data_IF_745289683218
#
_entry.id   IF_745289683218
#
_cell.length_a   1.000
_cell.length_b   1.000
_cell.length_c   1.000
_cell.angle_alpha   90.00
_cell.angle_beta   90.00
_cell.angle_gamma   90.00
#
_symmetry.space_group_name_H-M   'P 1'
#
loop_
_entity.id
_entity.type
_entity.pdbx_description
1 polymer ?
#
# COMPACT_ATOMS: atom_id res chain seq x y z
N UNK A 1 -5.35 -23.70 -6.10
CA UNK A 1 -6.39 -23.40 -5.64
C UNK A 1 -6.09 -22.76 -4.36
N UNK A 2 -6.99 -21.42 -4.36
CA UNK A 2 -7.24 -20.51 -3.03
C UNK A 2 -7.18 -21.02 -1.81
N UNK A 3 -6.78 -21.00 -0.83
CA UNK A 3 -6.31 -21.73 0.40
C UNK A 3 -7.44 -20.58 1.08
N UNK A 4 -8.84 -20.35 1.37
CA UNK A 4 -10.02 -19.85 1.89
C UNK A 4 -9.45 -19.47 3.02
N UNK A 5 -8.25 -20.00 3.78
CA UNK A 5 -8.16 -20.09 5.41
C UNK A 5 -7.49 -18.54 5.55
N UNK A 6 -6.70 -18.05 4.20
CA UNK A 6 -6.24 -16.86 4.46
C UNK A 6 -7.33 -15.57 3.84
N UNK A 7 -8.55 -15.83 3.59
CA UNK A 7 -9.51 -14.63 3.64
C UNK A 7 -10.23 -14.16 4.37
N UNK A 8 -10.05 -12.81 5.04
CA UNK A 8 -10.59 -12.03 6.32
C UNK A 8 -11.36 -10.95 5.21
N UNK A 9 -12.84 -11.14 5.71
CA UNK A 9 -13.85 -10.33 5.50
C UNK A 9 -14.09 -9.26 6.50
N UNK A 10 -14.21 -8.29 6.45
CA UNK A 10 -14.74 -6.97 7.32
C UNK A 10 -15.77 -6.36 6.40
N UNK A 11 -16.92 -6.14 7.63
CA UNK A 11 -18.26 -4.89 7.36
C UNK A 11 -17.95 -3.85 7.82
N UNK A 12 -18.71 -2.82 7.71
CA UNK A 12 -19.06 -1.03 8.48
C UNK A 12 -20.87 -1.41 8.00
N UNK A 13 -21.41 -0.25 7.88
CA UNK A 13 -22.57 0.00 7.60
C UNK A 13 -22.59 0.34 6.02
N UNK A 14 -21.64 0.91 5.10
CA UNK A 14 -21.41 1.72 4.25
C UNK A 14 -20.47 0.87 3.37
N UNK A 15 -19.33 -0.21 3.97
CA UNK A 15 -18.39 -0.65 3.30
C UNK A 15 -18.09 -2.39 3.97
N UNK A 16 -18.20 -3.46 2.71
CA UNK A 16 -17.34 -4.76 2.86
C UNK A 16 -16.11 -5.18 1.99
N UNK A 17 -14.93 -5.12 3.20
CA UNK A 17 -14.19 -5.46 2.79
C UNK A 17 -13.54 -6.70 2.66
N UNK A 18 -12.66 -7.36 1.65
CA UNK A 18 -12.10 -8.86 1.46
C UNK A 18 -10.88 -8.73 1.56
N UNK A 19 -10.13 -9.27 2.07
CA UNK A 19 -8.62 -9.95 1.91
C UNK A 19 -8.12 -10.81 1.83
N UNK A 20 -7.29 -10.86 1.19
CA UNK A 20 -5.98 -12.37 0.81
C UNK A 20 -5.15 -12.15 1.00
N UNK A 21 -4.11 -12.98 1.37
CA UNK A 21 -2.70 -12.57 1.19
C UNK A 21 -2.27 -14.15 0.80
N UNK A 22 -0.87 -14.46 0.45
CA UNK A 22 -0.01 -15.57 0.06
C UNK A 22 0.97 -15.35 -0.03
N UNK A 23 2.06 -16.04 0.49
CA UNK A 23 3.59 -15.96 0.27
C UNK A 23 3.85 -16.01 -0.90
N UNK A 24 2.97 -17.34 -2.01
CA UNK A 24 3.37 -18.12 -3.51
C UNK A 24 3.98 -19.18 -2.52
N UNK A 25 4.96 -19.76 -3.90
CA UNK A 25 5.80 -21.02 -3.72
C UNK A 25 6.88 -20.94 -3.94
N UNK A 26 7.10 -19.23 -3.86
CA UNK A 26 9.20 -19.38 -3.90
C UNK A 26 9.76 -18.64 -2.63
N UNK A 27 9.02 -17.87 -1.95
CA UNK A 27 9.64 -17.41 -0.90
C UNK A 27 9.54 -18.22 0.52
N UNK A 28 10.07 -17.53 1.47
CA UNK A 28 9.37 -18.73 2.72
C UNK A 28 8.81 -18.00 3.55
N UNK A 29 9.19 -16.76 3.58
CA UNK A 29 8.27 -15.63 4.47
C UNK A 29 7.54 -14.90 3.79
N UNK A 30 5.92 -14.87 4.06
CA UNK A 30 4.98 -13.28 3.47
C UNK A 30 5.33 -12.34 3.80
N UNK A 31 6.35 -11.20 2.92
CA UNK A 31 6.75 -10.07 3.59
C UNK A 31 4.99 -9.02 3.25
N UNK A 32 4.02 -9.34 2.88
CA UNK A 32 2.85 -8.40 2.17
C UNK A 32 2.33 -8.36 3.91
N UNK A 33 1.89 -6.86 4.18
CA UNK A 33 0.72 -6.73 5.17
C UNK A 33 -0.20 -6.07 4.82
N UNK A 34 -1.54 -6.20 5.18
CA UNK A 34 -2.83 -5.33 4.46
C UNK A 34 -3.40 -5.39 6.24
N UNK A 35 -4.23 -4.31 6.50
CA UNK A 35 -4.75 -3.88 7.69
C UNK A 35 -5.97 -3.02 6.64
N UNK A 36 -7.47 -3.21 7.40
CA UNK A 36 -8.61 -2.92 7.29
C UNK A 36 -9.10 -2.30 8.32
N UNK A 37 -9.44 -0.95 8.54
CA UNK A 37 -10.44 -0.50 9.91
C UNK A 37 -11.71 0.23 9.22
N UNK A 38 -12.59 -0.93 8.84
CA UNK A 38 -13.89 -0.72 8.26
C UNK A 38 -15.03 0.42 8.79
N UNK A 39 -14.74 0.33 10.20
CA UNK A 39 -15.82 1.41 10.55
C UNK A 39 -15.58 2.64 10.88
N UNK A 40 -13.50 3.09 9.95
CA UNK A 40 -13.31 3.89 9.83
C UNK A 40 -13.01 4.37 8.19
N UNK A 41 -13.62 3.59 7.40
CA UNK A 41 -13.25 3.96 6.23
C UNK A 41 -12.36 3.42 5.18
N UNK A 42 -11.30 3.00 6.26
CA UNK A 42 -9.85 3.01 6.24
C UNK A 42 -9.12 1.31 5.42
N UNK A 43 -8.70 1.26 4.51
CA UNK A 43 -7.71 0.09 4.46
C UNK A 43 -6.23 0.66 3.76
N UNK A 44 -5.06 -0.79 4.13
CA UNK A 44 -3.78 -0.39 3.69
C UNK A 44 -3.35 -1.43 3.18
N UNK A 45 -2.59 -2.03 2.12
CA UNK A 45 -2.00 -2.75 1.66
C UNK A 45 -0.30 -1.95 1.67
N UNK A 46 0.52 -3.03 1.79
CA UNK A 46 1.86 -2.96 1.76
C UNK A 46 2.43 -4.42 1.50
N UNK A 47 3.81 -3.93 0.29
CA UNK A 47 4.69 -5.08 -0.10
C UNK A 47 5.81 -4.66 0.59
N UNK A 48 6.91 -5.32 1.39
CA UNK A 48 7.75 -5.32 2.34
C UNK A 48 8.78 -5.71 1.68
N UNK A 49 9.98 -5.02 1.13
CA UNK A 49 11.30 -5.94 0.58
C UNK A 49 12.26 -5.70 1.61
N UNK A 50 13.49 -6.28 1.85
CA UNK A 50 14.27 -6.36 2.51
C UNK A 50 14.98 -7.41 2.57
N UNK A 51 16.81 -8.14 2.41
CA UNK A 51 17.03 -9.26 2.76
C UNK A 51 16.84 -9.96 3.81
N UNK A 52 16.14 -11.07 3.88
CA UNK A 52 16.42 -12.27 5.26
C UNK A 52 15.47 -11.46 6.70
N UNK A 53 13.67 -11.90 5.89
CA UNK A 53 13.10 -11.44 6.92
C UNK A 53 12.92 -10.49 7.61
N UNK A 54 12.71 -9.44 6.58
CA UNK A 54 12.63 -7.91 7.01
C UNK A 54 11.93 -7.23 6.26
N UNK A 55 11.28 -7.60 5.40
CA UNK A 55 10.63 -6.71 4.60
C UNK A 55 9.08 -7.26 5.28
N UNK A 56 9.15 -8.12 5.67
CA UNK A 56 7.83 -8.45 6.60
C UNK A 56 7.98 -7.50 7.71
N UNK A 57 8.97 -7.18 8.35
CA UNK A 57 8.72 -6.01 9.83
C UNK A 57 8.83 -5.02 9.23
N UNK A 58 8.94 -4.30 7.86
CA UNK A 58 8.99 -3.22 7.36
C UNK A 58 7.37 -2.79 6.98
N UNK A 59 6.52 -3.85 5.94
CA UNK A 59 4.96 -3.97 6.05
C UNK A 59 4.00 -3.89 7.08
N UNK A 60 4.39 -4.72 8.33
CA UNK A 60 3.81 -4.96 9.53
C UNK A 60 4.00 -3.11 10.29
N UNK A 61 5.19 -2.50 10.22
CA UNK A 61 5.58 -1.56 10.80
C UNK A 61 4.61 -0.41 10.20
N UNK A 62 4.13 -0.39 8.70
CA UNK A 62 2.69 0.39 8.15
C UNK A 62 1.77 0.31 8.68
N UNK A 63 1.76 -1.35 8.78
CA UNK A 63 -0.22 -1.59 8.80
C UNK A 63 -0.67 -1.33 10.17
N UNK A 64 0.75 -1.14 11.36
CA UNK A 64 -0.13 -1.07 12.46
C UNK A 64 0.61 0.52 12.81
N UNK A 65 0.88 1.83 12.27
CA UNK A 65 0.94 3.21 12.14
C UNK A 65 -0.13 3.87 12.31
N UNK A 66 -0.91 2.93 11.60
CA UNK A 66 -3.06 4.00 11.47
C UNK A 66 -3.34 3.16 12.39
N UNK A 67 -3.45 2.30 13.37
CA UNK A 67 -4.24 1.76 14.29
C UNK A 67 -4.70 2.60 14.79
N UNK A 68 -4.10 3.60 15.97
CA UNK A 68 -4.38 4.53 16.83
C UNK A 68 -5.42 5.81 16.14
N UNK A 69 -5.94 5.79 14.89
CA UNK A 69 -6.38 6.60 13.62
C UNK A 69 -7.43 7.12 15.00
N UNK A 70 -7.81 8.71 14.96
CA UNK A 70 -8.70 9.54 15.80
C UNK A 70 -10.05 9.72 14.63
N UNK A 71 -11.03 9.95 15.18
CA UNK A 71 -12.25 10.67 14.55
C UNK A 71 -11.85 11.90 14.22
N UNK A 72 -12.11 12.17 12.76
CA UNK A 72 -11.84 13.43 12.13
C UNK A 72 -12.66 14.10 11.51
N UNK A 73 -12.97 15.59 12.18
CA UNK A 73 -14.08 16.42 11.47
C UNK A 73 -13.69 16.79 9.81
N UNK A 74 -12.33 16.49 9.19
CA UNK A 74 -12.56 16.91 7.92
C UNK A 74 -11.28 15.99 7.36
N UNK A 75 -11.60 15.95 5.84
CA UNK A 75 -10.83 15.11 5.06
C UNK A 75 -9.36 15.35 4.77
N UNK A 76 -9.36 16.66 5.01
CA UNK A 76 -7.56 16.97 4.75
C UNK A 76 -6.87 16.96 6.27
N UNK A 77 -7.41 17.07 7.70
CA UNK A 77 -7.27 16.70 8.60
C UNK A 77 -6.48 15.31 8.97
N UNK A 78 -7.91 14.39 8.55
CA UNK A 78 -7.16 12.93 8.46
C UNK A 78 -6.26 12.61 6.87
N UNK A 79 -6.21 13.17 5.80
CA UNK A 79 -5.18 13.17 5.13
C UNK A 79 -3.83 13.41 6.00
N UNK A 80 -3.56 14.17 6.30
CA UNK A 80 -2.21 15.40 7.15
C UNK A 80 -1.57 14.05 8.18
N UNK A 81 -2.48 13.52 8.82
CA UNK A 81 -2.83 12.45 9.85
C UNK A 81 -2.46 11.02 9.48
N UNK A 82 -2.40 10.75 8.47
CA UNK A 82 -1.92 9.85 8.14
C UNK A 82 -0.74 10.01 7.19
N UNK A 83 -0.59 10.84 6.54
CA UNK A 83 0.89 11.36 5.99
C UNK A 83 1.98 11.26 7.08
N UNK A 84 1.73 12.20 8.17
CA UNK A 84 2.53 12.20 9.59
C UNK A 84 3.14 10.65 10.30
N UNK A 85 1.74 9.87 10.18
CA UNK A 85 2.01 8.65 10.48
C UNK A 85 2.98 7.47 9.81
N UNK A 86 2.54 7.83 8.60
CA UNK A 86 3.02 6.72 7.54
C UNK A 86 4.84 7.41 7.79
N UNK A 87 5.35 8.69 7.41
CA UNK A 87 6.46 9.31 7.33
C UNK A 87 6.97 8.65 8.62
N UNK A 88 6.30 8.54 10.08
CA UNK A 88 6.93 8.32 11.49
C UNK A 88 7.19 6.92 11.34
N UNK A 89 6.21 6.08 10.36
CA UNK A 89 6.88 4.63 10.48
C UNK A 89 8.03 4.49 9.62
N UNK A 90 8.15 5.33 8.46
CA UNK A 90 9.42 5.42 7.59
C UNK A 90 10.75 5.88 8.54
N UNK A 91 10.84 6.79 9.59
CA UNK A 91 11.68 6.99 10.17
C UNK A 91 12.39 5.67 11.09
N UNK A 92 10.89 4.66 11.49
CA UNK A 92 11.07 3.86 12.46
C UNK A 92 11.72 2.51 11.72
N UNK A 93 11.40 2.02 10.66
CA UNK A 93 11.79 1.28 8.93
C UNK A 93 13.43 1.57 9.05
N UNK A 94 13.88 2.80 9.04
CA UNK A 94 14.89 3.46 8.38
C UNK A 94 16.00 2.61 9.82
N UNK A 95 15.36 3.16 10.98
CA UNK A 95 16.22 3.09 12.57
C UNK A 95 16.43 1.68 12.28
N UNK A 96 15.38 0.87 12.24
CA UNK A 96 15.62 -0.31 11.94
C UNK A 96 16.53 -1.17 11.29
N UNK A 97 16.47 -0.67 10.05
CA UNK A 97 17.74 -1.22 8.76
C UNK A 97 18.80 -1.00 9.58
N UNK A 98 18.86 0.32 9.70
CA UNK A 98 20.43 0.46 10.45
C UNK A 98 21.04 -0.16 11.53
N UNK A 99 20.44 -0.82 12.31
CA UNK A 99 20.51 -1.35 13.57
C UNK A 99 20.66 -2.75 13.55
N UNK A 100 19.86 -3.66 12.22
CA UNK A 100 20.15 -5.13 12.31
C UNK A 100 20.54 -5.40 11.06
N UNK A 101 20.65 -4.46 9.92
CA UNK A 101 21.00 -5.09 8.78
C UNK A 101 21.84 -4.08 7.73
N UNK A 102 22.62 -3.36 8.33
CA UNK A 102 23.76 -2.50 8.65
C UNK A 102 23.56 -1.17 7.02
N UNK A 103 23.57 -1.64 5.80
CA UNK A 103 23.97 -1.07 4.34
C UNK A 103 22.53 -1.69 3.68
N UNK A 104 21.97 -2.62 4.16
CA UNK A 104 20.62 -3.49 3.31
C UNK A 104 19.87 -2.28 3.61
N UNK A 105 18.68 -2.29 1.62
CA UNK A 105 17.84 -1.42 2.18
C UNK A 105 16.80 -2.49 2.50
N UNK A 106 16.17 -1.59 3.68
CA UNK A 106 14.59 -2.35 3.79
C UNK A 106 13.76 -1.56 3.67
N UNK A 107 12.50 -1.67 3.30
CA UNK A 107 11.38 -0.73 3.15
C UNK A 107 9.90 -1.62 2.78
N UNK A 108 9.08 -1.30 2.25
CA UNK A 108 7.79 -1.52 1.76
C UNK A 108 7.39 -0.46 0.54
N UNK A 109 6.10 -0.95 0.02
CA UNK A 109 5.39 0.14 -1.00
C UNK A 109 4.14 0.30 0.13
N UNK A 110 3.27 1.11 -0.34
CA UNK A 110 2.16 1.56 0.61
C UNK A 110 1.01 1.34 -0.98
N UNK A 111 0.05 1.47 -0.39
CA UNK A 111 -1.34 1.80 -0.95
C UNK A 111 -2.13 2.06 0.20
N UNK A 112 -3.03 3.24 0.25
CA UNK A 112 -4.05 3.42 1.16
C UNK A 112 -5.52 4.04 1.11
N UNK A 113 -6.23 3.15 0.84
CA UNK A 113 -7.63 3.83 0.66
C UNK A 113 -8.23 4.74 2.06
N UNK A 114 -8.55 5.95 1.69
CA UNK A 114 -9.34 6.62 2.77
C UNK A 114 -10.79 7.25 1.50
N UNK A 115 -12.00 6.46 3.02
CA UNK A 115 -13.53 6.86 2.45
C UNK A 115 -13.45 7.95 3.00
N UNK A 116 -14.31 9.15 2.38
CA UNK A 116 -14.54 10.15 2.53
C UNK A 116 -15.95 11.02 1.93
N UNK A 117 -17.22 9.93 1.75
CA UNK A 117 -18.31 10.04 1.13
C UNK A 117 -18.57 11.51 1.35
N UNK A 118 -19.08 11.96 0.12
CA UNK A 118 -19.02 11.37 -1.33
C UNK A 118 -17.54 11.23 -2.16
N UNK A 119 -16.58 11.45 -1.64
CA UNK A 119 -15.07 11.13 -1.58
C UNK A 119 -14.21 9.58 -1.20
N UNK A 120 -13.38 9.41 -2.42
CA UNK A 120 -12.33 8.59 -1.70
C UNK A 120 -11.39 9.17 -2.16
N UNK A 121 -10.44 9.00 -1.58
CA UNK A 121 -9.15 9.27 -1.24
C UNK A 121 -7.75 8.14 -1.64
N UNK A 122 -6.71 8.56 -2.26
CA UNK A 122 -5.54 7.37 -2.34
C UNK A 122 -4.46 7.71 -1.94
N UNK A 123 -3.70 7.36 -1.26
CA UNK A 123 -1.87 7.81 -0.84
C UNK A 123 -1.48 6.53 -1.29
N UNK A 124 -0.22 6.60 -2.08
CA UNK A 124 0.57 5.73 -2.15
C UNK A 124 1.79 5.99 -2.30
N UNK A 125 2.82 4.82 -2.36
CA UNK A 125 4.30 5.02 -2.28
C UNK A 125 4.78 3.78 -3.36
N UNK A 126 5.47 3.09 -4.32
CA UNK A 126 5.73 2.21 -4.86
C UNK A 126 5.21 1.66 -6.22
N UNK A 127 5.19 0.59 -6.50
CA UNK A 127 4.32 0.02 -7.14
C UNK A 127 3.45 -0.66 -7.24
N UNK A 128 2.64 -0.86 -5.98
CA UNK A 128 1.49 -1.41 -5.57
C UNK A 128 0.56 -0.19 -6.43
N UNK A 129 -0.70 -1.56 -6.68
CA UNK A 129 -1.75 -0.87 -7.27
C UNK A 129 -3.12 -0.59 -6.37
N UNK A 130 -3.56 0.32 -6.97
CA UNK A 130 -5.15 0.21 -6.64
C UNK A 130 -6.30 0.30 -7.90
N UNK A 131 -7.06 -0.45 -7.93
CA UNK A 131 -7.85 -0.17 -9.42
C UNK A 131 -9.53 -0.05 -8.61
N UNK A 132 -10.30 0.35 -9.71
CA UNK A 132 -11.63 0.90 -9.43
C UNK A 132 -12.69 -0.24 -10.67
N UNK A 133 -13.63 -0.82 -10.05
CA UNK A 133 -14.71 -1.35 -11.52
C UNK A 133 -15.44 -0.38 -11.24
N UNK A 134 -16.22 0.07 -12.24
CA UNK A 134 -17.12 1.07 -13.15
C UNK A 134 -18.72 0.16 -12.98
N UNK A 135 -19.34 -0.22 -12.00
CA UNK A 135 -20.71 -0.64 -12.58
C UNK A 135 -21.22 0.32 -13.50
N UNK A 136 -22.22 0.18 -14.53
CA UNK A 136 -22.41 -1.56 -15.02
C UNK A 136 -21.68 -1.27 -16.35
N UNK A 137 -20.81 -0.38 -16.20
CA UNK A 137 -20.28 -0.60 -17.76
C UNK A 137 -19.32 -2.16 -17.44
N UNK A 138 -18.64 -2.40 -16.12
CA UNK A 138 -17.29 -2.83 -16.09
C UNK A 138 -15.72 -2.38 -16.11
N UNK A 139 -16.05 -1.15 -15.98
CA UNK A 139 -15.02 -1.07 -16.89
C UNK A 139 -14.29 -0.57 -15.88
N UNK A 140 -12.45 -1.57 -15.64
CA UNK A 140 -11.58 -1.37 -14.52
C UNK A 140 -10.28 -0.51 -14.51
N UNK A 141 -10.03 0.60 -14.05
CA UNK A 141 -9.61 1.70 -14.50
C UNK A 141 -8.74 1.71 -13.13
N UNK A 142 -7.01 1.59 -13.57
CA UNK A 142 -6.03 1.78 -12.74
C UNK A 142 -6.05 3.33 -11.74
N UNK A 143 -6.07 3.37 -10.56
CA UNK A 143 -5.96 4.83 -9.82
C UNK A 143 -4.86 5.16 -9.65
N UNK A 144 -3.79 4.44 -9.38
CA UNK A 144 -2.42 4.94 -8.64
C UNK A 144 -1.85 4.52 -9.77
N UNK A 145 -0.16 5.32 -10.00
CA UNK A 145 0.94 5.10 -11.21
C UNK A 145 2.11 4.61 -10.31
N UNK A 146 2.67 3.25 -10.93
CA UNK A 146 3.83 3.50 -10.44
C UNK A 146 4.95 3.81 -10.12
N UNK A 147 5.52 4.31 -9.09
CA UNK A 147 6.77 4.59 -8.80
C UNK A 147 7.81 3.79 -9.22
N UNK A 148 8.11 3.87 -10.70
CA UNK A 148 9.29 3.25 -11.20
C UNK A 148 10.00 3.97 -12.12
N UNK A 149 11.66 3.59 -11.81
CA UNK A 149 12.14 4.95 -12.68
C UNK A 149 12.11 5.17 -13.81
N UNK A 150 11.46 4.12 -14.70
CA UNK A 150 10.56 4.39 -16.24
C UNK A 150 9.51 5.75 -16.11
N UNK A 151 8.60 5.46 -15.32
CA UNK A 151 7.88 6.46 -14.85
C UNK A 151 8.24 7.96 -14.52
N UNK A 152 9.45 8.00 -13.84
CA UNK A 152 10.09 8.93 -13.62
C UNK A 152 10.93 9.61 -14.70
N UNK A 153 11.77 8.46 -15.66
CA UNK A 153 11.64 9.55 -17.11
C UNK A 153 11.15 10.22 -18.02
N UNK A 154 9.98 9.16 -17.58
CA UNK A 154 8.82 9.93 -18.40
C UNK A 154 8.44 11.23 -18.11
N UNK A 155 8.30 11.42 -16.54
CA UNK A 155 7.57 12.45 -16.00
C UNK A 155 8.73 13.60 -16.07
N UNK A 156 9.60 13.52 -16.19
CA UNK A 156 11.06 14.35 -16.71
C UNK A 156 11.36 14.55 -17.67
N UNK A 157 10.55 13.84 -18.99
CA UNK A 157 10.66 14.40 -19.87
C UNK A 157 12.01 13.24 -21.09
N UNK A 158 12.72 12.56 -20.09
CA UNK A 158 13.88 11.85 -20.78
C UNK A 158 12.93 10.74 -21.23
N UNK A 159 11.93 10.02 -21.28
CA UNK A 159 11.59 9.29 -22.20
C UNK A 159 9.90 9.93 -22.24
N UNK A 160 9.79 8.91 -23.84
CA UNK A 160 8.31 8.79 -24.06
C UNK A 160 7.11 8.07 -23.47
N UNK A 161 6.21 8.38 -22.88
CA UNK A 161 5.29 6.65 -22.51
C UNK A 161 5.25 5.67 -23.67
N UNK A 162 5.36 5.76 -25.02
CA UNK A 162 5.84 4.53 -25.71
C UNK A 162 6.85 3.86 -25.76
N UNK A 163 8.06 4.74 -25.26
CA UNK A 163 9.79 4.57 -25.26
C UNK A 163 9.55 3.62 -24.04
N UNK A 164 9.00 4.17 -22.60
CA UNK A 164 9.16 3.36 -21.64
C UNK A 164 8.04 2.11 -21.64
N UNK A 165 6.75 1.76 -22.26
CA UNK A 165 6.64 0.28 -22.70
C UNK A 165 7.21 -0.19 -23.42
N UNK A 166 7.74 0.21 -24.23
CA UNK A 166 9.07 -0.71 -24.72
C UNK A 166 10.10 -1.36 -23.75
N UNK A 167 10.30 -1.30 -22.96
CA UNK A 167 11.09 -1.19 -22.06
C UNK A 167 11.05 -2.35 -20.75
N UNK A 168 9.76 -2.62 -20.54
CA UNK A 168 8.94 -3.68 -20.10
C UNK A 168 8.89 -4.96 -20.48
N UNK A 169 10.02 -5.53 -20.76
CA UNK A 169 10.46 -7.01 -21.53
C UNK A 169 11.58 -7.60 -20.84
#
# INVERSE_FOLDING_TARGET
MFDSSNLTIKFSKQWAFCAATDKGMVRQVNEDGWQCWAERGLALVADGMGGHESGDVASAMLCESLDSAPVFSHLSERLNWIEDQVNKAHQKIRNYAKQNHGNKTVGSTLVIWVDAMPLGSVLWAGDSRLYRLREPKGALEQLTRDHSQLNEMVDRGLLTADQAQGKKG
#
